data_IF_666424493030
#
_entry.id   IF_666424493030
#
_cell.length_a   1.000
_cell.length_b   1.000
_cell.length_c   1.000
_cell.angle_alpha   90.00
_cell.angle_beta   90.00
_cell.angle_gamma   90.00
#
_symmetry.space_group_name_H-M   'P 1'
#
loop_
_entity.id
_entity.type
_entity.pdbx_description
1 polymer ?
#
# COMPACT_ATOMS: atom_id res chain seq x y z
N UNK A 1 34.12 -6.01 42.48
CA UNK A 1 32.88 -5.88 41.70
C UNK A 1 32.56 -4.50 40.40
N UNK A 2 32.52 -5.18 39.21
CA UNK A 2 32.46 -3.92 38.28
C UNK A 2 31.03 -4.25 37.85
N UNK A 3 30.10 -2.87 38.17
CA UNK A 3 28.86 -3.10 37.77
C UNK A 3 28.75 -3.35 36.28
N UNK A 4 28.20 -4.05 35.58
CA UNK A 4 27.92 -4.23 34.14
C UNK A 4 26.66 -3.81 34.32
N UNK A 5 26.55 -2.21 33.64
CA UNK A 5 25.58 -1.37 33.06
C UNK A 5 25.21 -1.73 31.54
N UNK A 6 23.79 -3.13 31.88
CA UNK A 6 22.80 -3.04 30.45
C UNK A 6 22.72 -1.93 29.68
N UNK A 7 23.30 -1.82 28.58
CA UNK A 7 22.73 -1.25 27.65
C UNK A 7 21.15 -1.26 27.40
N UNK A 8 20.37 -0.98 28.21
CA UNK A 8 18.75 -1.41 27.31
C UNK A 8 18.31 -0.58 26.10
N UNK A 9 18.52 -1.75 24.91
CA UNK A 9 18.23 -1.45 23.48
C UNK A 9 17.20 -0.78 23.65
N UNK A 10 16.64 0.53 23.77
CA UNK A 10 15.63 1.74 23.87
C UNK A 10 15.59 1.81 22.27
N UNK A 11 14.61 1.80 21.93
CA UNK A 11 14.44 2.32 20.29
C UNK A 11 13.95 3.53 19.74
N UNK A 12 13.55 4.47 20.97
CA UNK A 12 13.67 5.82 21.14
C UNK A 12 15.28 6.60 20.64
N UNK A 13 16.32 6.28 21.50
CA UNK A 13 17.67 6.45 21.25
C UNK A 13 18.45 6.24 20.09
N UNK A 14 18.05 4.80 19.38
CA UNK A 14 18.27 4.54 18.20
C UNK A 14 17.82 5.45 16.74
N UNK A 15 16.49 5.54 16.81
CA UNK A 15 15.71 6.83 16.18
C UNK A 15 16.29 8.14 15.93
N UNK A 16 16.55 8.34 17.33
CA UNK A 16 17.51 9.63 17.24
C UNK A 16 19.14 9.84 16.97
N UNK A 17 19.35 8.86 17.04
CA UNK A 17 20.86 8.38 17.00
C UNK A 17 21.20 8.61 15.33
N UNK A 18 20.58 7.53 14.68
CA UNK A 18 20.12 7.25 13.18
C UNK A 18 19.84 8.93 12.29
N UNK A 19 18.83 9.60 13.07
CA UNK A 19 18.70 10.90 12.60
C UNK A 19 19.68 12.04 12.76
N UNK A 20 20.78 11.92 13.54
CA UNK A 20 21.30 12.94 13.78
C UNK A 20 22.88 12.15 12.71
N UNK A 21 23.09 11.01 12.74
CA UNK A 21 23.74 10.58 12.04
C UNK A 21 23.45 11.11 10.64
N UNK A 22 22.59 10.71 10.08
CA UNK A 22 22.35 11.17 8.92
C UNK A 22 22.12 12.37 8.47
N UNK A 23 22.06 13.21 9.20
CA UNK A 23 22.24 14.82 9.43
C UNK A 23 23.92 15.17 9.16
N UNK A 24 24.18 14.67 10.01
CA UNK A 24 26.09 14.52 9.98
C UNK A 24 26.21 14.12 8.24
N UNK A 25 26.25 12.97 7.92
CA UNK A 25 26.52 12.76 6.16
C UNK A 25 25.90 13.57 5.17
N UNK A 26 24.61 14.12 5.62
CA UNK A 26 23.88 14.72 4.43
C UNK A 26 23.57 15.97 4.78
N UNK A 27 23.81 16.91 5.50
CA UNK A 27 23.88 18.18 6.16
C UNK A 27 22.32 18.91 4.73
N UNK A 28 22.81 18.98 3.48
CA UNK A 28 22.27 19.74 2.44
C UNK A 28 21.06 18.72 2.03
N UNK A 29 21.49 17.44 1.65
CA UNK A 29 20.16 17.01 1.32
C UNK A 29 19.25 16.83 2.41
N UNK A 30 19.08 16.76 3.65
CA UNK A 30 18.08 16.64 4.69
C UNK A 30 17.92 18.19 4.48
N UNK A 31 18.28 19.25 4.64
CA UNK A 31 17.58 20.88 4.33
C UNK A 31 16.49 20.65 3.35
N UNK A 32 16.78 20.12 1.86
CA UNK A 32 16.74 20.16 0.93
C UNK A 32 15.11 19.13 1.05
N UNK A 33 15.77 18.27 1.52
CA UNK A 33 14.42 17.72 1.40
C UNK A 33 13.12 18.06 2.08
N UNK A 34 13.55 18.57 3.40
CA UNK A 34 12.53 19.30 4.29
C UNK A 34 11.61 20.80 3.77
N UNK A 35 12.55 21.35 3.15
CA UNK A 35 11.75 22.27 2.42
C UNK A 35 10.99 22.00 1.37
N UNK A 36 11.33 20.76 0.14
CA UNK A 36 10.49 19.79 -0.49
C UNK A 36 9.35 19.83 0.05
N UNK A 37 9.47 18.88 0.92
CA UNK A 37 8.21 18.31 2.07
C UNK A 37 7.17 19.13 2.60
N UNK A 38 7.88 20.49 2.92
CA UNK A 38 6.95 21.89 3.60
C UNK A 38 5.98 22.63 2.28
N UNK A 39 7.04 22.33 0.82
CA UNK A 39 6.38 22.66 -0.30
C UNK A 39 4.97 22.15 -0.92
N UNK A 40 5.54 20.74 -0.69
CA UNK A 40 4.35 20.02 -1.05
C UNK A 40 2.91 19.93 -0.05
N UNK A 41 3.36 20.10 1.09
CA UNK A 41 2.41 20.37 2.50
C UNK A 41 1.91 21.53 1.76
N UNK A 42 2.02 22.46 1.70
CA UNK A 42 1.94 23.93 1.01
C UNK A 42 0.76 23.80 0.22
N UNK A 43 1.43 23.06 -1.22
CA UNK A 43 0.33 23.07 -2.21
C UNK A 43 -0.54 21.93 -2.25
N UNK A 44 -0.75 20.88 -1.74
CA UNK A 44 -1.51 19.67 -1.59
C UNK A 44 -2.20 19.43 -0.50
N UNK A 45 -2.03 20.13 0.78
CA UNK A 45 -3.01 19.38 1.92
C UNK A 45 -4.51 20.63 1.78
N UNK A 46 -5.21 19.91 2.37
CA UNK A 46 -6.62 20.42 2.35
C UNK A 46 -7.54 19.87 3.12
N UNK A 47 -7.64 20.83 4.78
CA UNK A 47 -8.34 20.48 6.03
C UNK A 47 -7.88 18.98 5.97
N UNK A 48 -8.69 17.92 6.80
CA UNK A 48 -8.71 16.72 7.32
C UNK A 48 -8.01 15.76 5.49
N UNK A 49 -8.25 16.34 4.49
CA UNK A 49 -7.96 15.53 3.35
C UNK A 49 -6.59 16.17 2.53
N UNK A 50 -6.49 16.09 1.43
CA UNK A 50 -5.55 16.57 0.29
C UNK A 50 -5.83 16.21 -1.08
N UNK A 51 -5.39 17.48 -1.80
CA UNK A 51 -5.77 17.39 -2.83
C UNK A 51 -5.18 15.71 -4.08
N UNK A 52 -6.08 14.52 -3.63
CA UNK A 52 -5.09 13.22 -3.90
C UNK A 52 -4.76 13.05 -5.25
N UNK A 53 -5.64 13.52 -6.52
CA UNK A 53 -5.30 13.73 -7.73
C UNK A 53 -3.76 14.59 -8.40
N UNK A 54 -3.51 15.28 -7.78
CA UNK A 54 -2.79 16.38 -8.37
C UNK A 54 -1.90 15.91 -7.51
N UNK A 55 -1.74 15.39 -6.16
CA UNK A 55 -0.65 14.83 -5.89
C UNK A 55 0.20 13.78 -6.31
N UNK A 56 -0.43 12.84 -6.57
CA UNK A 56 -0.46 11.45 -7.36
C UNK A 56 0.28 11.53 -8.75
N UNK A 57 -0.52 12.16 -9.35
CA UNK A 57 -0.38 12.92 -10.72
C UNK A 57 1.19 13.45 -10.63
N UNK A 58 1.30 14.79 -9.73
CA UNK A 58 2.82 15.24 -9.45
C UNK A 58 3.70 14.66 -9.14
N UNK A 59 3.53 13.28 -8.49
CA UNK A 59 3.96 12.33 -8.39
C UNK A 59 4.77 11.25 -9.38
N UNK A 60 3.54 11.03 -10.30
CA UNK A 60 3.80 10.09 -11.23
C UNK A 60 4.83 11.02 -12.47
N UNK A 61 4.71 12.08 -12.62
CA UNK A 61 4.91 12.91 -13.59
C UNK A 61 6.50 13.44 -13.39
N UNK A 62 6.51 13.68 -12.02
CA UNK A 62 8.32 13.76 -11.55
C UNK A 62 9.60 12.50 -11.60
N UNK A 63 8.77 11.30 -11.64
CA UNK A 63 9.38 10.09 -11.24
C UNK A 63 9.31 9.58 -12.54
N UNK A 64 8.27 9.52 -13.11
CA UNK A 64 7.71 7.97 -13.84
C UNK A 64 7.89 7.08 -13.18
N UNK A 65 8.48 5.96 -13.83
CA UNK A 65 9.30 4.44 -13.32
C UNK A 65 9.70 4.39 -12.68
N UNK A 66 10.82 5.64 -12.15
CA UNK A 66 11.55 5.41 -10.50
C UNK A 66 10.60 5.30 -9.89
N UNK A 67 10.77 3.81 -8.93
CA UNK A 67 10.08 3.80 -7.63
C UNK A 67 9.93 4.69 -6.63
N UNK A 68 10.73 5.76 -6.75
CA UNK A 68 10.17 6.33 -5.85
C UNK A 68 8.97 7.36 -5.55
N UNK A 69 8.60 7.48 -7.19
CA UNK A 69 6.92 7.60 -7.78
C UNK A 69 6.30 7.65 -6.29
N UNK A 70 6.14 6.24 -6.39
CA UNK A 70 5.03 4.84 -5.86
C UNK A 70 5.43 4.55 -3.95
N UNK A 71 7.16 4.54 -3.70
CA UNK A 71 7.36 4.43 -3.01
C UNK A 71 7.68 5.44 -1.84
N UNK A 72 8.75 5.00 -0.80
CA UNK A 72 9.82 6.11 -0.18
C UNK A 72 10.14 7.31 -1.10
N UNK A 73 10.15 8.35 -1.24
CA UNK A 73 10.69 9.27 -2.27
C UNK A 73 12.40 10.19 -1.34
N UNK A 74 12.14 9.37 -0.27
CA UNK A 74 13.45 9.80 0.35
C UNK A 74 14.50 8.75 0.42
N UNK A 75 13.79 7.71 -0.57
CA UNK A 75 14.97 6.75 -0.42
C UNK A 75 15.39 6.84 -1.77
N UNK A 76 16.61 6.09 -2.26
CA UNK A 76 17.14 5.86 -3.66
C UNK A 76 15.90 5.15 -4.62
N UNK A 77 15.98 4.80 -5.85
CA UNK A 77 15.43 3.51 -6.45
C UNK A 77 15.67 2.17 -6.13
N UNK A 78 16.91 1.98 -6.00
CA UNK A 78 17.37 0.44 -5.57
C UNK A 78 16.60 0.46 -4.25
N UNK A 79 16.71 1.16 -3.58
CA UNK A 79 16.07 0.77 -1.92
C UNK A 79 14.45 0.47 -2.07
N UNK A 80 14.10 1.32 -2.93
CA UNK A 80 12.43 0.99 -2.83
C UNK A 80 12.24 0.03 -3.77
N UNK A 81 13.14 -0.46 -4.87
CA UNK A 81 12.82 -2.22 -5.48
C UNK A 81 12.97 -2.69 -4.20
N UNK A 82 14.54 -3.18 -3.01
CA UNK A 82 14.23 -3.73 -2.00
C UNK A 82 13.16 -3.82 -1.20
N UNK A 83 12.45 -2.87 -1.07
CA UNK A 83 11.50 -2.94 -0.06
C UNK A 83 9.62 -3.53 -0.70
N UNK A 84 10.05 -3.28 -2.15
CA UNK A 84 8.62 -3.37 -2.76
C UNK A 84 8.86 -5.01 -2.92
N UNK A 85 10.47 -5.59 -3.57
CA UNK A 85 10.57 -7.05 -3.51
C UNK A 85 10.25 -7.84 -2.17
N UNK A 86 10.83 -7.16 -0.68
CA UNK A 86 9.95 -7.68 0.48
C UNK A 86 8.65 -8.13 0.26
N UNK A 87 7.69 -6.99 -0.18
CA UNK A 87 6.61 -6.53 -0.22
C UNK A 87 6.21 -8.11 -0.86
N UNK A 88 6.69 -8.18 -2.23
CA UNK A 88 6.23 -9.31 -3.10
C UNK A 88 6.45 -10.76 -2.59
N UNK A 89 7.18 -10.33 -1.90
CA UNK A 89 7.55 -11.76 -1.27
C UNK A 89 6.53 -12.42 -0.44
N UNK A 90 6.49 -11.43 0.56
CA UNK A 90 4.92 -11.81 1.69
C UNK A 90 3.89 -11.51 0.91
N UNK A 91 3.29 -10.81 0.03
CA UNK A 91 2.32 -10.95 -1.35
C UNK A 91 1.90 -12.22 -1.14
N UNK A 92 2.69 -13.09 -2.19
CA UNK A 92 2.71 -14.10 -3.00
C UNK A 92 2.82 -15.58 -1.45
N UNK A 93 3.34 -15.09 -0.89
CA UNK A 93 3.15 -16.16 0.58
C UNK A 93 1.49 -16.29 1.02
N UNK A 94 1.26 -15.22 1.17
CA UNK A 94 0.24 -14.55 1.20
C UNK A 94 -0.79 -15.36 0.50
N UNK A 95 -1.11 -15.39 -0.68
CA UNK A 95 -1.81 -15.86 -1.85
C UNK A 95 -1.62 -17.10 -1.85
N UNK A 96 -0.34 -17.76 -1.50
CA UNK A 96 -0.16 -19.27 -1.13
C UNK A 96 -0.94 -19.81 0.39
N UNK A 97 -1.13 -19.04 1.38
CA UNK A 97 -1.23 -19.53 2.23
C UNK A 97 -2.93 -19.40 2.08
N UNK A 98 -3.68 -18.48 0.98
CA UNK A 98 -5.00 -18.27 1.13
C UNK A 98 -5.71 -19.52 -0.21
N UNK A 99 -4.84 -20.02 -0.40
CA UNK A 99 -5.43 -21.31 -1.62
C UNK A 99 -5.04 -20.49 -2.98
N UNK A 100 -4.96 -19.12 -3.49
CA UNK A 100 -5.23 -18.50 -4.80
C UNK A 100 -4.57 -19.50 -5.48
N UNK A 101 -5.77 -19.83 -6.98
CA UNK A 101 -5.54 -20.45 -7.85
C UNK A 101 -4.68 -19.35 -9.07
N UNK A 102 -4.27 -18.30 -9.13
CA UNK A 102 -3.59 -17.60 -10.18
C UNK A 102 -4.32 -17.18 -11.88
N UNK A 103 -3.88 -18.76 -12.26
CA UNK A 103 -4.62 -18.93 -13.43
C UNK A 103 -5.86 -19.14 -13.82
N UNK A 104 -6.96 -19.20 -12.70
CA UNK A 104 -7.96 -19.40 -12.48
C UNK A 104 -9.38 -18.18 -12.11
N UNK A 105 -7.94 -16.81 -11.33
CA UNK A 105 -8.86 -16.12 -10.96
C UNK A 105 -9.00 -14.74 -11.34
N UNK A 106 -10.06 -14.06 -11.27
CA UNK A 106 -9.55 -12.39 -11.62
C UNK A 106 -9.29 -11.42 -10.71
N UNK A 107 -8.70 -10.88 -10.96
CA UNK A 107 -7.54 -10.31 -10.10
C UNK A 107 -7.62 -8.16 -10.41
N UNK A 108 -8.19 -7.81 -8.99
CA UNK A 108 -8.10 -6.47 -9.27
C UNK A 108 -6.96 -5.49 -8.09
N UNK A 109 -6.14 -5.14 -8.99
CA UNK A 109 -4.79 -4.33 -8.18
C UNK A 109 -5.38 -3.09 -8.21
N UNK A 110 -5.76 -2.49 -6.83
CA UNK A 110 -5.81 -1.49 -6.26
C UNK A 110 -5.12 -0.56 -6.47
N UNK A 111 -4.81 0.51 -6.58
CA UNK A 111 -3.35 1.70 -6.87
C UNK A 111 -1.69 0.89 -7.94
N UNK A 112 -2.42 0.38 -8.92
CA UNK A 112 -1.14 -0.43 -9.88
C UNK A 112 -0.21 0.14 -10.03
N UNK A 113 0.11 1.91 -9.58
CA UNK A 113 0.85 2.44 -9.67
C UNK A 113 2.13 2.55 -10.78
N UNK A 114 3.12 1.73 -10.81
CA UNK A 114 3.81 1.68 -11.74
C UNK A 114 4.12 0.63 -12.23
N UNK A 115 2.91 -0.22 -11.58
CA UNK A 115 3.16 -1.98 -12.53
C UNK A 115 4.07 -3.06 -11.96
N UNK A 116 4.55 -2.34 -10.56
CA UNK A 116 5.81 -3.54 -9.90
C UNK A 116 4.68 -4.52 -9.54
N UNK A 117 3.70 -4.73 -8.63
CA UNK A 117 2.91 -5.88 -8.47
C UNK A 117 1.81 -6.51 -10.16
N UNK A 118 2.15 -5.76 -10.80
CA UNK A 118 1.68 -6.27 -11.83
C UNK A 118 2.15 -7.03 -12.59
N UNK A 119 3.54 -6.78 -12.70
CA UNK A 119 4.91 -8.00 -12.99
C UNK A 119 4.68 -8.71 -12.13
N UNK A 120 4.74 -8.91 -10.78
CA UNK A 120 5.04 -9.62 -9.93
C UNK A 120 3.96 -11.12 -10.29
N UNK A 121 2.71 -10.72 -10.14
CA UNK A 121 1.26 -11.38 -10.74
C UNK A 121 1.07 -11.72 -12.03
N UNK A 122 1.82 -11.45 -13.29
CA UNK A 122 1.80 -11.78 -14.68
C UNK A 122 2.94 -12.93 -14.37
N UNK A 123 4.08 -12.83 -13.56
CA UNK A 123 5.13 -13.95 -13.43
C UNK A 123 4.90 -15.03 -12.63
N UNK A 124 3.55 -14.76 -12.41
CA UNK A 124 3.48 -16.05 -11.35
C UNK A 124 1.56 -16.39 -11.73
N UNK A 125 1.27 -16.34 -13.30
CA UNK A 125 -0.13 -17.08 -14.08
C UNK A 125 -0.83 -16.45 -13.78
N UNK A 126 -0.85 -15.05 -13.41
CA UNK A 126 -2.50 -14.43 -13.67
C UNK A 126 -2.24 -14.21 -15.05
N UNK A 127 -4.18 -14.68 -15.92
CA UNK A 127 -4.18 -14.43 -16.89
C UNK A 127 -5.25 -13.40 -17.23
N UNK A 128 -6.27 -12.82 -16.23
CA UNK A 128 -7.27 -12.01 -16.11
C UNK A 128 -7.22 -11.14 -14.88
N UNK A 129 -6.29 -10.08 -15.35
CA UNK A 129 -6.28 -8.72 -14.74
C UNK A 129 -6.96 -7.61 -14.72
N UNK A 130 -7.43 -6.65 -13.70
CA UNK A 130 -7.51 -5.01 -13.37
C UNK A 130 -6.70 -4.41 -13.08
N UNK A 131 -5.56 -3.71 -13.64
CA UNK A 131 -5.23 -2.51 -12.36
C UNK A 131 -5.64 -1.23 -12.59
N UNK A 132 -6.49 -1.01 -11.28
CA UNK A 132 -6.99 0.74 -11.25
C UNK A 132 -5.64 1.69 -10.23
N UNK A 133 -5.88 2.80 -10.79
CA UNK A 133 -5.42 3.73 -10.09
C UNK A 133 -5.86 5.28 -10.43
N UNK A 134 -5.71 5.92 -9.06
CA UNK A 134 -6.45 7.44 -9.44
C UNK A 134 -5.81 8.28 -10.30
N UNK A 135 -5.03 8.31 -10.62
CA UNK A 135 -4.58 8.85 -11.83
C UNK A 135 -3.99 7.59 -12.83
N UNK A 136 -3.93 8.16 -14.07
CA UNK A 136 -3.74 7.57 -15.81
C UNK A 136 -2.57 7.34 -16.19
N UNK A 137 -1.64 8.33 -15.53
CA UNK A 137 0.19 9.07 -16.30
C UNK A 137 0.25 7.76 -16.65
N UNK A 138 0.61 6.66 -16.21
CA UNK A 138 1.92 5.79 -16.70
C UNK A 138 0.57 4.82 -17.51
N UNK A 139 -0.16 4.58 -17.87
CA UNK A 139 -0.94 3.62 -18.52
C UNK A 139 -0.80 3.53 -19.77
N UNK A 140 -0.59 4.41 -20.58
CA UNK A 140 0.20 4.03 -21.79
C UNK A 140 1.51 3.45 -21.88
N UNK A 141 2.29 3.31 -21.01
CA UNK A 141 3.45 2.18 -20.90
C UNK A 141 3.12 1.21 -20.63
N UNK A 142 2.26 1.23 -19.18
CA UNK A 142 1.36 -0.27 -18.49
C UNK A 142 1.38 -1.12 -19.72
N UNK A 143 0.15 -0.66 -20.51
CA UNK A 143 -0.37 -0.99 -21.70
C UNK A 143 0.88 -1.87 -22.75
N UNK A 144 1.72 -1.03 -22.95
CA UNK A 144 2.56 -1.69 -23.85
C UNK A 144 3.31 -3.03 -23.14
N UNK A 145 3.63 -2.56 -22.11
CA UNK A 145 4.50 -3.87 -21.33
C UNK A 145 3.32 -4.92 -20.60
N UNK A 146 2.16 -4.71 -21.07
CA UNK A 146 1.29 -5.81 -19.90
C UNK A 146 0.21 -6.01 -21.40
N UNK A 147 0.03 -5.94 -22.74
CA UNK A 147 -0.78 -6.09 -23.83
C UNK A 147 -1.82 -6.62 -23.59
N UNK A 148 -2.24 -7.85 -22.41
CA UNK A 148 -2.67 -8.83 -22.43
C UNK A 148 -3.68 -8.21 -20.90
N UNK A 149 -3.58 -6.95 -20.29
CA UNK A 149 -4.16 -6.41 -18.98
C UNK A 149 -4.90 -5.65 -19.36
N UNK A 150 -5.84 -5.39 -18.84
CA UNK A 150 -6.32 -3.79 -18.36
C UNK A 150 -6.07 -3.08 -17.38
N UNK A 151 -6.18 -1.84 -17.52
CA UNK A 151 -5.99 -0.62 -16.94
C UNK A 151 -7.17 0.50 -16.79
N UNK A 152 -7.56 0.73 -15.60
CA UNK A 152 -9.24 2.09 -15.79
C UNK A 152 -8.16 3.10 -14.82
N UNK A 153 -8.73 4.12 -15.09
CA UNK A 153 -8.25 5.24 -14.36
C UNK A 153 -9.51 5.71 -13.50
N UNK A 154 -9.82 4.91 -12.04
CA UNK A 154 -10.88 4.71 -11.03
C UNK A 154 -10.55 5.22 -9.49
N UNK A 155 -11.27 5.76 -8.87
CA UNK A 155 -10.89 6.31 -7.85
C UNK A 155 -12.28 5.46 -6.42
N UNK A 156 -11.29 4.32 -6.47
CA UNK A 156 -12.04 3.59 -5.08
C UNK A 156 -12.64 4.20 -4.38
N UNK A 157 -12.62 5.29 -3.75
CA UNK A 157 -12.52 6.01 -2.48
C UNK A 157 -14.15 6.84 -2.76
N UNK A 158 -14.14 7.25 -4.21
CA UNK A 158 -15.64 7.78 -4.71
C UNK A 158 -16.04 7.29 -5.78
N UNK A 159 -16.14 6.43 -6.73
CA UNK A 159 -16.73 5.28 -7.13
C UNK A 159 -17.53 4.54 -7.05
N UNK A 160 -18.16 3.47 -7.16
CA UNK A 160 -18.85 2.02 -7.32
C UNK A 160 -17.45 1.35 -8.04
N UNK A 161 -17.03 0.95 -7.20
CA UNK A 161 -16.53 -0.18 -8.49
C UNK A 161 -17.66 -1.39 -9.48
N UNK A 162 -16.72 -1.79 -10.32
CA UNK A 162 -17.87 -2.75 -11.39
C UNK A 162 -16.68 -4.44 -11.36
N UNK A 163 -17.77 -5.28 -11.07
CA UNK A 163 -17.29 -6.59 -11.43
C UNK A 163 -17.60 -7.35 -10.16
N UNK A 164 -16.89 -8.42 -10.13
CA UNK A 164 -16.78 -9.73 -8.67
C UNK A 164 -14.93 -9.93 -9.10
N UNK A 165 -14.01 -9.80 -8.30
CA UNK A 165 -13.02 -10.54 -8.38
C UNK A 165 -12.85 -11.86 -6.97
N UNK A 166 -11.95 -12.34 -7.78
CA UNK A 166 -11.07 -13.71 -6.74
C UNK A 166 -9.98 -13.12 -5.57
N UNK A 167 -9.65 -12.25 -6.34
CA UNK A 167 -8.43 -11.93 -5.93
C UNK A 167 -8.32 -10.16 -6.02
N UNK A 168 -8.27 -9.28 -4.53
CA UNK A 168 -8.27 -7.86 -4.85
C UNK A 168 -7.10 -7.47 -3.82
N UNK A 169 -6.03 -6.87 -4.53
CA UNK A 169 -5.06 -6.39 -3.93
C UNK A 169 -5.01 -4.90 -3.53
N UNK A 170 -4.50 -4.36 -2.41
CA UNK A 170 -4.17 -2.90 -2.62
C UNK A 170 -3.19 -2.95 -1.61
N UNK A 171 -2.11 -2.80 -2.70
CA UNK A 171 -0.65 -2.94 -1.77
C UNK A 171 -0.15 -1.50 -1.23
N UNK A 172 0.28 -1.33 -0.01
CA UNK A 172 0.45 0.11 0.09
C UNK A 172 -0.35 1.45 -0.69
N UNK A 173 -1.66 1.68 -0.47
CA UNK A 173 -2.82 2.40 -0.77
C UNK A 173 -3.79 2.70 0.31
N UNK A 174 -4.29 2.27 0.78
CA UNK A 174 -5.64 2.57 1.51
C UNK A 174 -4.75 3.76 2.89
N UNK A 175 -3.58 3.67 3.19
CA UNK A 175 -3.28 4.43 3.77
C UNK A 175 -2.81 5.84 3.50
N UNK A 176 -3.30 6.05 2.31
CA UNK A 176 -3.00 6.94 1.09
C UNK A 176 -4.74 8.27 0.81
N UNK A 177 -5.52 7.34 1.63
CA UNK A 177 -7.09 7.48 1.65
C UNK A 177 -7.11 8.76 3.44
N UNK A 178 -6.95 10.19 3.54
CA UNK A 178 -6.67 10.42 4.35
C UNK A 178 -8.04 10.71 5.06
N UNK A 179 -8.67 11.13 4.35
CA UNK A 179 -10.49 11.24 4.62
C UNK A 179 -10.96 10.13 5.37
N UNK A 180 -12.02 10.07 6.03
CA UNK A 180 -12.49 8.76 7.34
C UNK A 180 -13.27 8.48 6.29
N UNK A 181 -14.27 9.36 5.69
CA UNK A 181 -15.49 8.78 4.99
C UNK A 181 -15.38 8.24 3.74
N UNK A 182 -13.97 8.74 3.04
CA UNK A 182 -13.69 8.23 1.69
C UNK A 182 -12.76 6.71 1.66
N UNK A 183 -12.09 6.61 3.30
CA UNK A 183 -11.77 5.50 3.45
C UNK A 183 -12.99 4.33 3.57
N UNK A 184 -13.41 4.81 4.38
CA UNK A 184 -14.82 3.68 5.02
C UNK A 184 -15.51 3.45 3.49
N UNK A 185 -16.09 4.14 2.65
CA UNK A 185 -16.64 3.90 1.12
C UNK A 185 -15.55 2.81 0.58
N UNK A 186 -14.09 3.59 0.42
CA UNK A 186 -13.18 2.00 -0.25
C UNK A 186 -13.63 1.01 0.17
N UNK A 187 -13.43 0.77 1.71
CA UNK A 187 -13.78 -0.71 2.40
C UNK A 187 -14.25 -1.21 2.09
N UNK A 188 -15.66 -0.45 1.98
CA UNK A 188 -17.37 -1.09 1.80
C UNK A 188 -17.35 -1.77 0.16
N UNK A 189 -16.79 -0.40 -0.38
CA UNK A 189 -16.50 -0.90 -2.28
C UNK A 189 -15.64 -2.11 -2.48
N UNK A 190 -14.44 -2.31 -1.68
CA UNK A 190 -13.52 -3.72 -1.96
C UNK A 190 -14.60 -5.01 -1.45
N UNK A 191 -15.58 -4.54 -0.41
CA UNK A 191 -15.89 -6.23 -0.06
C UNK A 191 -16.96 -6.40 -0.28
N UNK A 192 -17.88 -5.65 -1.21
CA UNK A 192 -19.07 -5.77 -1.95
C UNK A 192 -18.59 -6.31 -3.45
N UNK A 193 -17.13 -6.47 -3.93
CA UNK A 193 -16.53 -6.44 -5.19
C UNK A 193 -15.99 -7.87 -4.84
N UNK A 194 -15.50 -8.25 -3.63
CA UNK A 194 -14.97 -10.10 -3.35
C UNK A 194 -16.12 -11.15 -3.71
N UNK A 195 -15.63 -11.74 -4.10
CA UNK A 195 -16.44 -13.19 -4.51
C UNK A 195 -16.44 -14.24 -3.54
N UNK A 196 -17.13 -14.91 -3.22
CA UNK A 196 -17.59 -15.98 -2.12
C UNK A 196 -16.27 -16.50 -1.56
N UNK A 197 -15.49 -17.05 -2.55
CA UNK A 197 -14.30 -17.69 -2.45
C UNK A 197 -13.37 -16.74 -2.54
N UNK A 198 -13.40 -15.55 -2.75
CA UNK A 198 -12.47 -14.18 -3.21
C UNK A 198 -11.18 -14.38 -1.86
N UNK A 199 -10.46 -13.55 -1.57
CA UNK A 199 -9.38 -13.14 -0.92
C UNK A 199 -8.87 -11.83 -1.14
N UNK A 200 -9.41 -10.78 -0.36
CA UNK A 200 -8.70 -9.69 -0.26
C UNK A 200 -7.26 -9.55 0.45
N UNK A 201 -5.82 -8.86 -0.20
CA UNK A 201 -4.80 -8.64 0.48
C UNK A 201 -4.33 -7.03 0.04
N UNK A 202 -4.24 -6.59 1.72
CA UNK A 202 -3.56 -5.45 1.70
C UNK A 202 -2.20 -5.03 2.52
N UNK A 203 -1.88 -4.27 1.93
CA UNK A 203 -0.21 -3.75 2.44
C UNK A 203 -0.59 -2.33 3.52
N UNK A 204 -0.36 -1.91 4.60
CA UNK A 204 -0.38 -0.84 4.83
C UNK A 204 0.24 -0.67 6.18
N UNK A 205 0.34 0.77 6.80
CA UNK A 205 1.11 0.91 7.77
C UNK A 205 0.16 0.84 9.22
N UNK A 206 0.07 -0.09 9.91
CA UNK A 206 -0.24 -0.21 11.54
C UNK A 206 0.04 0.75 12.10
N UNK A 207 -0.70 1.03 13.11
CA UNK A 207 -0.73 2.06 14.31
C UNK A 207 -1.45 2.52 14.71
N UNK A 208 -1.28 3.53 15.82
CA UNK A 208 -2.68 4.07 16.56
C UNK A 208 -3.33 4.67 15.23
N UNK A 209 -4.50 5.39 15.16
CA UNK A 209 -4.61 6.04 14.32
C UNK A 209 -4.38 7.76 14.44
N UNK A 210 -3.39 7.90 13.23
CA UNK A 210 -2.64 9.03 13.23
C UNK A 210 -1.93 9.69 12.04
N UNK A 211 -2.93 10.59 11.47
CA UNK A 211 -2.05 11.24 10.69
C UNK A 211 -0.28 11.60 11.20
N UNK A 212 0.57 10.49 9.71
CA UNK A 212 1.72 10.88 10.01
C UNK A 212 2.51 12.01 8.84
N UNK A 213 1.76 12.34 7.94
CA UNK A 213 1.97 13.27 7.12
C UNK A 213 1.39 13.94 6.55
N UNK A 214 0.97 14.86 5.77
CA UNK A 214 -0.52 15.43 4.80
C UNK A 214 -1.32 14.35 4.03
N UNK A 215 -0.46 13.05 3.29
CA UNK A 215 -0.86 12.36 2.42
C UNK A 215 -1.08 10.92 3.00
N UNK A 216 -0.70 10.47 4.56
CA UNK A 216 -0.64 9.24 5.41
C UNK A 216 -1.19 9.08 6.39
N UNK A 217 -1.83 8.26 6.42
CA UNK A 217 -2.54 8.19 7.94
C UNK A 217 -2.09 6.35 8.38
N UNK A 218 -1.82 6.40 9.51
CA UNK A 218 -1.70 4.89 9.75
C UNK A 218 -2.93 4.73 10.89
N UNK A 219 -3.50 3.74 10.14
CA UNK A 219 -4.81 2.67 11.46
C UNK A 219 -4.31 1.82 12.00
N UNK A 220 -4.62 1.71 13.30
CA UNK A 220 -5.21 -0.16 14.06
C UNK A 220 -5.57 -0.94 13.05
N UNK A 221 -5.81 -2.40 13.38
CA UNK A 221 -5.57 -3.27 12.52
C UNK A 221 -7.78 -3.71 12.70
N UNK A 222 -7.96 -2.95 13.56
CA UNK A 222 -9.36 -3.32 14.83
C UNK A 222 -9.96 -2.59 13.51
N UNK A 223 -9.72 -1.29 12.87
CA UNK A 223 -10.65 -0.89 11.61
C UNK A 223 -11.03 -1.26 10.68
N UNK A 224 -9.78 -1.87 9.92
CA UNK A 224 -10.33 -2.67 9.21
C UNK A 224 -11.07 -4.45 9.74
N UNK A 225 -11.07 -4.95 10.31
CA UNK A 225 -11.80 -5.87 11.48
C UNK A 225 -13.12 -5.89 11.40
N UNK A 226 -13.43 -4.43 11.69
CA UNK A 226 -14.62 -3.61 11.67
C UNK A 226 -15.70 -3.59 10.60
N UNK A 227 -14.59 -2.90 9.75
CA UNK A 227 -15.38 -2.89 8.09
C UNK A 227 -15.69 -4.42 7.41
N UNK A 228 -14.67 -5.37 7.99
CA UNK A 228 -14.57 -6.59 7.44
C UNK A 228 -15.67 -7.37 8.37
N UNK A 229 -16.57 -6.91 9.45
CA UNK A 229 -17.06 -7.82 10.36
C UNK A 229 -17.71 -8.99 9.53
N UNK A 230 -17.72 -10.55 10.04
CA UNK A 230 -17.98 -11.84 9.38
C UNK A 230 -17.14 -12.40 8.58
N UNK A 231 -16.19 -11.43 8.31
CA UNK A 231 -14.43 -12.39 7.86
C UNK A 231 -13.37 -13.02 8.68
N UNK A 232 -13.05 -13.22 8.13
CA UNK A 232 -11.52 -13.95 8.75
C UNK A 232 -10.55 -13.06 8.20
N UNK A 233 -9.56 -12.59 8.95
CA UNK A 233 -8.20 -11.65 9.01
C UNK A 233 -7.15 -12.26 9.85
N UNK A 234 -6.25 -12.61 8.88
CA UNK A 234 -5.03 -13.37 9.43
C UNK A 234 -4.10 -12.51 10.31
N UNK A 235 -3.19 -12.57 11.02
CA UNK A 235 -1.91 -12.10 11.09
C UNK A 235 -1.57 -11.71 10.80
N UNK A 236 -1.38 -10.14 10.35
CA UNK A 236 -0.31 -8.95 9.91
C UNK A 236 1.41 -9.71 9.79
N UNK A 237 1.94 -9.75 8.38
CA UNK A 237 3.04 -10.44 8.61
C UNK A 237 4.29 -8.73 8.25
N UNK A 238 4.78 -8.49 8.98
CA UNK A 238 5.36 -7.54 9.05
C UNK A 238 6.82 -7.57 8.01
N UNK A 239 6.62 -6.27 6.65
CA UNK A 239 7.74 -6.23 6.10
C UNK A 239 8.35 -4.84 6.12
N UNK A 240 9.46 -4.39 6.06
CA UNK A 240 10.05 -3.13 6.82
C UNK A 240 9.17 -2.36 7.51
N UNK A 241 8.35 -0.94 7.25
CA UNK A 241 7.45 -0.24 7.95
C UNK A 241 5.97 -0.99 7.98
N UNK A 242 5.82 -1.50 6.63
CA UNK A 242 4.52 -2.15 6.48
C UNK A 242 4.03 -3.51 6.69
N UNK A 243 2.89 -3.60 7.27
CA UNK A 243 1.95 -5.43 7.31
C UNK A 243 1.48 -5.62 6.09
N UNK A 244 1.48 -6.89 5.73
CA UNK A 244 0.26 -7.79 5.20
C UNK A 244 -0.47 -8.41 5.86
N UNK A 245 -1.85 -8.03 5.62
CA UNK A 245 -2.92 -9.23 5.69
C UNK A 245 -4.06 -9.91 4.76
N UNK A 246 -4.56 -10.57 4.68
CA UNK A 246 -5.60 -11.32 4.04
C UNK A 246 -7.09 -11.54 4.67
N UNK A 247 -7.94 -11.14 4.15
CA UNK A 247 -9.02 -11.14 4.17
C UNK A 247 -9.91 -11.88 3.43
N UNK A 248 -10.62 -13.13 4.20
CA UNK A 248 -11.57 -13.99 3.04
C UNK A 248 -12.72 -14.04 3.92
N UNK A 249 -13.85 -14.57 3.35
CA UNK A 249 -14.94 -14.52 4.56
C UNK A 249 -14.90 -15.94 5.02
N UNK A 250 -15.57 -15.41 6.24
CA UNK A 250 -15.74 -16.53 7.39
C UNK A 250 -16.27 -17.40 7.01
N UNK A 251 -15.03 -18.92 7.60
CA UNK A 251 -15.90 -20.33 7.21
C UNK A 251 -16.96 -20.61 8.25
N UNK A 252 -18.13 -21.04 7.66
CA UNK A 252 -18.95 -20.83 8.24
C UNK A 252 -19.16 -22.49 8.92
N UNK A 253 -18.93 -22.20 10.37
CA UNK A 253 -18.70 -23.31 10.45
C UNK A 253 -19.74 -24.35 10.60
N UNK A 254 -19.08 -25.42 9.73
CA UNK A 254 -20.36 -26.30 9.48
C UNK A 254 -20.64 -26.82 10.91
N UNK A 255 -21.79 -26.64 11.27
CA UNK A 255 -22.52 -27.10 12.46
C UNK A 255 -22.75 -28.63 11.85
N UNK A 256 -21.58 -29.37 12.33
CA UNK A 256 -22.24 -30.77 12.65
C UNK A 256 -22.98 -31.26 13.81
#
# INVERSE_FOLDING_TARGET
MFVSILLCNCPILMSKSNRLLKFYRDPLGVLKRRVISMSEQIRFAAGSDYRTTDYWKYRHELFGFDLRGVGDKTKSHQENVRLLEQGARVLLNSCRKAAVAFDRSTVLDIGCGTGHFTKVLQQNGVTNYLGIDIVDTLFEELRTRFPCYRFQQHDISAKPLEGTYDVILAMDVLQHITDETKFCYALANIKSHLSPSGVVIISTYLGSSRRENFYLVRRPLEVFQTAFAGFTINEPTKYAESFVFSIRHGTAACLH
#
